data_IF_140135118487
#
_entry.id   IF_140135118487
#
_cell.length_a   1.000
_cell.length_b   1.000
_cell.length_c   1.000
_cell.angle_alpha   90.00
_cell.angle_beta   90.00
_cell.angle_gamma   90.00
#
_symmetry.space_group_name_H-M   'P 1'
#
loop_
_entity.id
_entity.type
_entity.pdbx_description
1 polymer ?
#
# COMPACT_ATOMS: atom_id res chain seq x y z
N UNK A 1 -9.50 -3.04 -0.84
CA UNK A 1 -8.20 -3.36 -0.80
C UNK A 1 -7.35 -4.17 -2.05
N UNK A 2 -6.29 -3.29 -2.51
CA UNK A 2 -5.43 -4.36 -3.70
C UNK A 2 -4.48 -4.33 -3.29
N UNK A 3 -3.28 -4.77 -3.85
CA UNK A 3 -2.28 -4.95 -4.17
C UNK A 3 -1.54 -3.85 -5.53
N UNK A 4 0.03 -3.26 -4.31
CA UNK A 4 1.08 -2.68 -5.65
C UNK A 4 2.07 -3.71 -5.72
N UNK A 5 2.58 -4.15 -7.07
CA UNK A 5 3.80 -4.97 -6.44
C UNK A 5 4.77 -4.84 -7.82
N UNK A 6 5.85 -5.00 -7.80
CA UNK A 6 7.11 -5.06 -8.77
C UNK A 6 6.69 -6.37 -9.50
N UNK A 7 6.05 -7.12 -9.15
CA UNK A 7 5.24 -8.23 -9.56
C UNK A 7 4.44 -8.70 -10.82
N UNK A 8 4.58 -9.45 -11.89
CA UNK A 8 3.48 -10.12 -12.68
C UNK A 8 2.07 -9.92 -11.47
N UNK A 9 0.96 -9.95 -12.20
CA UNK A 9 -0.28 -10.04 -11.68
C UNK A 9 -0.80 -11.75 -11.32
N UNK A 10 0.26 -12.27 -12.16
CA UNK A 10 -0.47 -13.63 -12.08
C UNK A 10 0.56 -14.18 -11.18
N UNK A 11 1.73 -13.86 -10.62
CA UNK A 11 2.51 -13.99 -9.80
C UNK A 11 2.27 -13.57 -8.49
N UNK A 12 1.85 -12.54 -8.44
CA UNK A 12 1.03 -11.63 -6.99
C UNK A 12 -0.36 -12.45 -6.53
N UNK A 13 -1.15 -12.85 -7.65
CA UNK A 13 -2.26 -13.69 -7.35
C UNK A 13 -1.93 -15.44 -6.97
N UNK A 14 -0.82 -15.67 -7.62
CA UNK A 14 -0.13 -17.06 -6.90
C UNK A 14 0.42 -17.15 -5.40
N UNK A 15 0.92 -16.02 -5.35
CA UNK A 15 2.17 -15.62 -3.84
C UNK A 15 0.63 -15.48 -3.35
N UNK A 16 -0.41 -14.54 -2.98
CA UNK A 16 -1.73 -14.63 -2.25
C UNK A 16 -2.26 -15.67 -2.36
N UNK A 17 -2.29 -16.39 -2.75
CA UNK A 17 -3.37 -17.97 -3.37
C UNK A 17 -3.10 -18.57 -2.26
N UNK A 18 -1.62 -18.92 -2.54
CA UNK A 18 -0.91 -19.85 -1.68
C UNK A 18 -0.94 -19.48 -0.17
N UNK A 19 -1.61 -18.53 0.24
CA UNK A 19 -1.26 -17.66 1.98
C UNK A 19 -2.41 -17.94 2.30
N UNK A 20 -3.79 -17.88 1.37
CA UNK A 20 -4.83 -17.65 1.38
C UNK A 20 -5.47 -16.06 1.55
N UNK A 21 -4.77 -15.61 1.16
CA UNK A 21 -4.57 -14.02 1.35
C UNK A 21 -6.18 -13.88 0.07
N UNK A 22 -5.91 -14.27 -1.03
CA UNK A 22 -6.42 -13.94 -2.22
C UNK A 22 -8.02 -13.31 -2.44
N UNK A 23 -8.75 -14.01 -1.35
CA UNK A 23 -10.04 -13.65 -1.70
C UNK A 23 -10.56 -12.42 -0.51
N UNK A 24 -8.97 -11.74 -0.06
CA UNK A 24 -9.60 -10.48 0.45
C UNK A 24 -9.05 -9.10 -0.24
N UNK A 25 -8.60 -9.23 -1.24
CA UNK A 25 -8.17 -8.29 -2.19
C UNK A 25 -8.56 -8.33 -3.57
N UNK A 26 -9.01 -6.89 -4.10
CA UNK A 26 -9.41 -6.82 -5.69
C UNK A 26 -8.40 -6.67 -6.41
N UNK A 27 -8.33 -8.04 -6.80
CA UNK A 27 -7.31 -8.20 -8.08
C UNK A 27 -7.33 -6.98 -9.17
N UNK A 28 -8.39 -6.27 -9.56
CA UNK A 28 -8.91 -5.86 -10.70
C UNK A 28 -8.41 -4.18 -10.52
N UNK A 29 -8.13 -3.90 -9.30
CA UNK A 29 -7.96 -2.19 -9.21
C UNK A 29 -6.48 -1.94 -8.65
N UNK A 30 -5.76 -3.01 -8.82
CA UNK A 30 -4.23 -3.60 -8.32
C UNK A 30 -3.20 -2.93 -9.73
N UNK A 31 -2.32 -2.51 -8.95
CA UNK A 31 -0.84 -2.18 -10.26
C UNK A 31 0.36 -3.13 -9.85
N UNK A 32 0.51 -3.26 -11.14
CA UNK A 32 1.52 -4.43 -11.53
C UNK A 32 3.04 -3.92 -11.95
N UNK A 33 4.09 -4.66 -11.47
CA UNK A 33 5.77 -4.13 -12.10
C UNK A 33 5.51 -4.51 -13.73
N UNK A 34 4.67 -5.08 -14.57
CA UNK A 34 4.53 -5.09 -15.85
C UNK A 34 4.00 -3.93 -16.46
N UNK A 35 3.65 -3.20 -15.63
CA UNK A 35 2.74 -1.99 -16.19
C UNK A 35 3.41 -0.25 -16.08
N UNK A 36 4.39 -0.68 -15.34
CA UNK A 36 5.50 0.58 -15.02
C UNK A 36 6.45 0.02 -14.53
N UNK A 37 7.99 0.36 -15.01
CA UNK A 37 9.48 0.06 -14.38
C UNK A 37 9.55 0.91 -12.87
N UNK A 38 8.27 2.54 -13.10
CA UNK A 38 8.86 2.87 -11.66
C UNK A 38 7.61 2.81 -10.98
N UNK A 39 7.87 2.53 -9.29
CA UNK A 39 6.80 2.18 -8.77
C UNK A 39 5.86 3.48 -8.49
N UNK A 40 6.32 4.36 -8.29
CA UNK A 40 5.79 5.88 -7.92
C UNK A 40 4.32 5.82 -8.84
N UNK A 41 4.77 5.22 -10.39
CA UNK A 41 3.63 5.61 -11.32
C UNK A 41 2.55 4.16 -11.38
N UNK A 42 2.75 3.09 -10.38
CA UNK A 42 1.99 2.46 -10.43
C UNK A 42 0.41 2.80 -9.38
N UNK A 43 0.61 3.99 -8.20
CA UNK A 43 -0.16 4.29 -7.56
C UNK A 43 -1.23 4.86 -8.26
N UNK A 44 -0.87 6.01 -9.07
CA UNK A 44 -2.13 6.61 -9.93
C UNK A 44 -3.07 5.69 -10.57
N UNK A 45 -2.42 4.77 -11.19
CA UNK A 45 -2.87 3.65 -12.06
C UNK A 45 -3.91 2.85 -11.21
N UNK A 46 -3.46 2.54 -9.70
CA UNK A 46 -4.42 1.85 -8.99
C UNK A 46 -5.57 2.77 -8.36
N UNK A 47 -5.39 4.19 -7.98
CA UNK A 47 -6.56 5.10 -7.80
C UNK A 47 -7.28 5.16 -9.12
N UNK A 48 -6.82 5.22 -10.17
CA UNK A 48 -7.70 5.58 -11.56
C UNK A 48 -8.74 4.20 -11.72
N UNK A 49 -7.83 3.14 -11.71
CA UNK A 49 -8.87 1.93 -11.47
C UNK A 49 -10.15 1.42 -9.94
N UNK A 50 -9.32 1.87 -9.11
CA UNK A 50 -10.53 2.18 -8.08
C UNK A 50 -11.78 2.94 -8.28
N UNK A 51 -11.25 4.12 -8.72
CA UNK A 51 -12.40 5.34 -9.13
C UNK A 51 -13.20 4.46 -9.84
N UNK A 52 -12.66 4.43 -11.13
CA UNK A 52 -13.79 3.85 -12.41
C UNK A 52 -14.31 2.87 -11.23
N UNK A 53 -14.07 1.58 -10.81
CA UNK A 53 -14.82 0.66 -10.52
C UNK A 53 -15.98 0.57 -8.95
N UNK A 54 -15.21 1.53 -8.37
CA UNK A 54 -16.26 2.15 -7.37
C UNK A 54 -16.83 3.29 -7.35
N UNK A 55 -16.60 4.01 -8.20
CA UNK A 55 -17.61 5.23 -8.67
C UNK A 55 -16.98 6.58 -7.75
N UNK A 56 -15.78 6.48 -7.06
CA UNK A 56 -15.14 7.22 -6.53
C UNK A 56 -13.82 8.09 -6.34
N UNK A 57 -13.73 9.11 -6.08
CA UNK A 57 -12.33 9.82 -6.29
C UNK A 57 -11.41 9.10 -5.28
N UNK A 58 -10.21 8.59 -5.84
CA UNK A 58 -8.84 8.01 -5.00
C UNK A 58 -7.67 9.63 -5.08
N UNK A 59 -8.15 9.83 -4.02
CA UNK A 59 -6.86 11.04 -3.84
C UNK A 59 -5.55 10.82 -2.66
N UNK A 60 -4.71 11.35 -2.24
CA UNK A 60 -3.43 11.09 -1.20
C UNK A 60 -4.11 11.36 0.12
N UNK A 61 -5.64 12.06 0.26
CA UNK A 61 -6.33 11.55 1.59
C UNK A 61 -7.50 10.72 1.57
N UNK A 62 -7.93 9.95 0.14
CA UNK A 62 -8.30 8.99 0.26
C UNK A 62 -7.80 7.15 0.45
N UNK A 63 -6.06 7.53 -0.09
CA UNK A 63 -5.73 6.57 -0.65
C UNK A 63 -4.53 5.96 0.84
N UNK A 64 -4.19 5.14 0.82
CA UNK A 64 -3.02 4.83 1.96
C UNK A 64 -2.09 3.56 1.23
N UNK A 65 -0.85 3.92 0.98
CA UNK A 65 0.00 2.53 0.54
C UNK A 65 0.66 2.19 2.31
N UNK A 66 -0.11 1.13 2.15
CA UNK A 66 0.83 -0.03 2.74
C UNK A 66 2.42 -0.58 2.89
N UNK A 67 3.68 -1.01 3.35
CA UNK A 67 4.50 -0.97 2.78
C UNK A 67 5.55 -1.34 3.87
N UNK A 68 6.96 -1.90 3.80
CA UNK A 68 8.05 -2.27 4.43
C UNK A 68 9.82 -1.50 4.28
N UNK A 69 9.47 -0.77 2.86
CA UNK A 69 10.87 -0.49 2.55
C UNK A 69 10.66 1.57 2.29
N UNK A 70 12.27 1.80 2.41
CA UNK A 70 11.94 3.54 2.04
C UNK A 70 11.31 3.60 0.52
N UNK A 71 11.32 2.44 -0.23
CA UNK A 71 10.65 2.54 -1.45
C UNK A 71 9.39 2.60 -1.63
N UNK A 72 8.36 1.82 -0.80
CA UNK A 72 7.19 1.96 -0.38
C UNK A 72 6.50 3.53 -0.03
N UNK A 73 7.45 3.82 0.58
CA UNK A 73 7.30 5.46 1.46
C UNK A 73 7.69 6.59 0.34
N UNK A 74 8.62 6.27 -0.49
CA UNK A 74 8.85 7.06 -1.78
C UNK A 74 8.05 6.88 -2.76
N UNK A 75 7.28 5.75 -3.05
CA UNK A 75 6.71 5.36 -4.28
C UNK A 75 4.69 6.47 -3.70
N UNK A 76 4.54 6.16 -2.53
CA UNK A 76 3.04 5.89 -1.77
C UNK A 76 3.35 7.78 -2.00
N UNK A 77 4.29 8.86 -1.58
CA UNK A 77 4.35 10.22 -1.75
C UNK A 77 4.40 11.06 -2.43
N UNK A 78 5.07 10.42 -3.45
CA UNK A 78 5.17 10.53 -5.13
C UNK A 78 4.22 10.22 -6.19
N UNK A 79 3.17 9.00 -5.83
CA UNK A 79 2.25 8.48 -6.33
C UNK A 79 0.93 8.89 -5.67
N UNK A 80 1.10 10.54 -4.72
CA UNK A 80 -0.40 10.71 -3.72
C UNK A 80 -1.27 10.22 -3.44
N UNK A 81 -0.57 9.10 -2.75
CA UNK A 81 -1.24 8.40 -1.35
C UNK A 81 -0.41 8.78 0.15
N UNK A 82 -0.85 8.64 1.03
CA UNK A 82 0.09 8.44 2.51
C UNK A 82 0.26 6.87 2.73
N UNK A 83 1.59 7.03 3.47
CA UNK A 83 2.33 5.83 3.96
C UNK A 83 1.92 5.54 4.67
N UNK A 84 1.34 4.24 5.61
CA UNK A 84 1.68 3.30 6.80
C UNK A 84 2.62 2.33 6.51
N UNK A 85 3.86 2.81 7.26
CA UNK A 85 5.08 2.00 7.11
C UNK A 85 5.11 0.88 8.19
N UNK A 86 5.36 -0.71 8.02
CA UNK A 86 5.87 -1.41 9.28
C UNK A 86 6.71 -2.05 9.32
N UNK A 87 7.32 -2.34 10.14
CA UNK A 87 8.98 -2.73 10.79
C UNK A 87 9.19 -4.35 10.17
N UNK A 88 8.46 -4.61 10.43
CA UNK A 88 8.53 -6.56 10.30
C UNK A 88 9.31 -6.83 9.09
N UNK A 89 9.50 -6.05 7.89
CA UNK A 89 10.59 -6.13 6.60
C UNK A 89 11.83 -6.08 7.21
N UNK A 90 12.56 -5.96 6.51
CA UNK A 90 14.20 -5.76 6.37
C UNK A 90 14.69 -4.36 7.01
N UNK A 91 13.97 -3.30 6.83
CA UNK A 91 14.01 -1.75 7.06
C UNK A 91 13.73 -1.65 8.09
N UNK A 92 14.42 -1.01 9.47
CA UNK A 92 13.94 -0.74 10.93
C UNK A 92 12.81 0.53 10.91
N UNK A 93 12.39 0.85 11.80
CA UNK A 93 11.52 1.69 11.70
C UNK A 93 12.29 3.18 12.02
N UNK A 94 13.31 3.15 12.23
CA UNK A 94 14.40 4.42 12.07
C UNK A 94 14.39 5.13 10.93
N UNK A 95 14.46 3.87 10.08
CA UNK A 95 15.15 4.12 8.43
C UNK A 95 13.68 4.56 7.74
N UNK A 96 12.50 4.06 8.54
CA UNK A 96 11.07 4.00 7.76
C UNK A 96 10.73 5.76 8.14
N UNK A 97 11.15 6.01 9.33
CA UNK A 97 10.75 7.32 9.75
C UNK A 97 11.34 8.44 8.89
N UNK A 98 12.92 7.64 8.74
CA UNK A 98 13.69 9.13 7.86
C UNK A 98 13.71 9.38 6.37
N UNK A 99 12.70 7.97 5.96
CA UNK A 99 12.44 8.56 4.57
C UNK A 99 11.13 8.90 4.21
N UNK A 100 10.14 9.15 5.45
CA UNK A 100 8.97 9.92 5.62
C UNK A 100 7.94 9.31 5.97
N UNK A 101 8.09 8.19 6.55
CA UNK A 101 6.59 7.63 6.40
C UNK A 101 5.50 8.32 7.53
N UNK A 102 4.24 8.52 6.95
CA UNK A 102 3.37 9.45 7.56
C UNK A 102 3.05 8.18 9.09
N UNK A 103 2.90 7.26 9.15
CA UNK A 103 2.73 6.63 10.28
C UNK A 103 3.96 5.42 9.74
N UNK A 104 4.65 4.66 11.46
CA UNK A 104 5.28 3.60 11.37
C UNK A 104 4.98 2.91 12.32
N UNK A 105 4.47 1.57 11.90
CA UNK A 105 4.09 0.88 13.10
C UNK A 105 4.93 -0.65 13.10
N UNK A 106 5.15 -1.09 14.17
CA UNK A 106 5.76 -2.28 14.33
C UNK A 106 6.12 -3.95 13.99
N UNK A 107 5.05 -3.73 14.09
CA UNK A 107 3.66 -4.66 13.06
C UNK A 107 2.37 -4.84 13.16
N UNK A 108 1.79 -5.84 12.57
CA UNK A 108 0.25 -5.62 12.17
C UNK A 108 -0.57 -6.13 12.82
N UNK A 109 0.03 -7.10 14.37
CA UNK A 109 -0.65 -7.66 15.49
C UNK A 109 -1.85 -6.75 16.39
N UNK A 110 -1.23 -5.37 16.47
CA UNK A 110 -2.29 -4.46 16.75
C UNK A 110 -3.31 -3.93 15.92
N UNK A 111 -4.54 -4.49 15.77
CA UNK A 111 -5.93 -4.42 14.54
C UNK A 111 -5.94 -3.33 14.97
N UNK A 112 -6.50 -2.82 16.16
CA UNK A 112 -6.61 -1.16 16.41
C UNK A 112 -6.14 -0.16 16.07
N UNK A 113 -4.80 -0.29 16.39
CA UNK A 113 -3.94 0.32 16.20
C UNK A 113 -3.91 0.71 14.34
N UNK A 114 -3.70 -0.63 13.73
CA UNK A 114 -3.78 -0.46 12.49
C UNK A 114 -4.82 0.23 11.18
N UNK A 115 -5.96 -0.19 11.82
CA UNK A 115 -7.51 0.25 11.84
C UNK A 115 -7.28 2.11 11.95
N UNK A 116 -6.68 2.33 12.98
CA UNK A 116 -6.56 4.10 13.32
C UNK A 116 -5.71 4.43 12.33
N UNK A 117 -4.44 4.18 12.08
CA UNK A 117 -3.25 3.82 10.82
C UNK A 117 -4.21 4.71 9.61
N UNK A 118 -4.88 3.48 9.42
CA UNK A 118 -5.03 3.47 8.00
C UNK A 118 -6.71 4.44 7.52
N UNK A 119 -7.47 4.45 8.57
CA UNK A 119 -8.28 5.41 8.50
C UNK A 119 -7.91 6.87 8.55
N UNK A 120 -6.73 6.83 9.42
CA UNK A 120 -6.49 8.52 9.90
C UNK A 120 -7.47 8.66 11.14
N UNK A 121 -8.30 7.82 12.03
CA UNK A 121 -9.18 8.04 13.28
C UNK A 121 -7.80 8.17 14.69
N UNK A 122 -6.67 7.91 14.86
CA UNK A 122 -5.88 8.56 15.42
C UNK A 122 -6.59 9.39 16.29
N UNK A 123 -7.71 9.54 17.59
CA UNK A 123 -7.65 9.92 18.87
C UNK A 123 -6.95 11.31 18.79
N UNK A 124 -7.34 12.47 18.76
CA UNK A 124 -6.49 13.70 18.92
C UNK A 124 -6.53 13.81 21.00
#
# INVERSE_FOLDING_TARGET
QSVLTGNMRSVAELKLATFGLAAWLDFEVGAYGTESVTRADLVPLAQERAGRKYGAVFDARSTVLVGDTPNDVAAGHQGGARVVAVATGRTSAAELRAAGADVVLPDLTDVDAVVAAVTGSARR
#
